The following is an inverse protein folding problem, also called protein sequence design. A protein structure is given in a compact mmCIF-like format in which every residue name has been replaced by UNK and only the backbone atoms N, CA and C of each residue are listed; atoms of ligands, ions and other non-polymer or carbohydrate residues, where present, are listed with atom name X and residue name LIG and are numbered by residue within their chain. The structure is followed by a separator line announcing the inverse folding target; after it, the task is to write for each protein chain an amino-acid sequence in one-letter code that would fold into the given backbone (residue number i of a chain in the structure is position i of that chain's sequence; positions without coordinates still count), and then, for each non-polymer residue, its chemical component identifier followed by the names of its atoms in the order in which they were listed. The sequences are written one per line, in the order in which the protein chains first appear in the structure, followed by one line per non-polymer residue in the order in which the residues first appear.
data_IF_986216520211
#
_entry.id   IF_986216520211
#
_cell.length_a   1.000
_cell.length_b   1.000
_cell.length_c   1.000
_cell.angle_alpha   90.00
_cell.angle_beta   90.00
_cell.angle_gamma   90.00
#
_symmetry.space_group_name_H-M   'P 1'
#
loop_
_entity.id
_entity.type
_entity.pdbx_description
1 polymer ?
#
# COMPACT_ATOMS: atom_id res chain seq x y z
N UNK A 1 -16.68 -0.20 14.68
CA UNK A 1 -15.48 -0.09 14.30
C UNK A 1 -14.36 0.57 15.04
N UNK A 2 -13.22 0.66 15.57
CA UNK A 2 -12.67 1.16 16.45
C UNK A 2 -11.93 2.38 15.61
N UNK A 3 -11.66 3.35 16.32
CA UNK A 3 -11.20 4.49 15.39
C UNK A 3 -9.47 4.19 15.69
N UNK A 4 -8.68 4.34 14.52
CA UNK A 4 -7.50 4.43 14.38
C UNK A 4 -6.83 5.25 13.64
N UNK A 5 -5.71 5.85 14.58
CA UNK A 5 -4.65 7.17 14.20
C UNK A 5 -3.83 6.86 13.08
N UNK A 6 -4.42 6.94 11.73
CA UNK A 6 -4.29 6.80 10.29
C UNK A 6 -2.66 7.39 10.59
N UNK A 7 -1.56 6.53 9.83
CA UNK A 7 -0.32 6.97 9.90
C UNK A 7 0.00 7.73 8.93
N UNK A 8 -0.68 7.41 7.68
CA UNK A 8 -0.59 8.54 6.22
C UNK A 8 -1.02 9.59 6.42
N UNK A 9 -2.27 9.98 6.67
CA UNK A 9 -3.43 11.31 7.09
C UNK A 9 -3.18 11.74 8.26
N UNK A 10 -2.73 11.62 8.99
CA UNK A 10 -2.88 11.44 10.86
C UNK A 10 -4.09 11.73 11.48
N UNK A 11 -5.16 11.05 10.69
CA UNK A 11 -6.11 11.55 11.29
C UNK A 11 -7.27 10.33 11.99
N UNK A 12 -7.32 10.50 12.95
CA UNK A 12 -8.47 9.53 13.76
C UNK A 12 -9.52 8.92 12.70
N UNK A 13 -9.57 7.61 12.18
CA UNK A 13 -10.94 7.26 11.28
C UNK A 13 -10.98 5.87 11.61
N UNK A 14 -12.22 5.32 11.12
CA UNK A 14 -12.60 3.70 11.51
C UNK A 14 -11.29 3.05 10.17
N UNK A 15 -11.17 2.62 11.36
CA UNK A 15 -9.53 1.30 11.32
C UNK A 15 -10.38 -0.19 10.28
N UNK A 16 -9.53 -1.02 10.52
CA UNK A 16 -10.51 -2.52 9.86
C UNK A 16 -10.81 -3.34 11.14
N UNK A 17 -11.66 -3.77 11.13
CA UNK A 17 -11.86 -5.59 12.50
C UNK A 17 -11.06 -6.13 12.19
N UNK A 18 -10.13 -6.76 10.64
CA UNK A 18 -9.63 -7.55 10.48
C UNK A 18 -8.34 -7.00 9.97
N UNK A 19 -6.87 -8.35 10.08
CA UNK A 19 -5.77 -7.69 9.35
C UNK A 19 -6.50 -7.82 7.61
N UNK A 20 -6.49 -7.25 6.69
CA UNK A 20 -6.31 -7.13 5.06
C UNK A 20 -6.03 -8.45 4.68
N UNK A 21 -4.91 -8.80 5.12
CA UNK A 21 -4.39 -10.00 4.58
C UNK A 21 -2.93 -10.48 5.54
N UNK A 22 -2.69 -12.06 5.91
CA UNK A 22 -2.34 -12.41 6.79
C UNK A 22 -0.87 -12.17 6.80
N UNK A 23 -0.24 -12.07 7.97
CA UNK A 23 1.55 -11.54 8.57
C UNK A 23 1.84 -10.83 9.13
N UNK A 24 2.75 -10.41 9.21
CA UNK A 24 3.39 -9.25 9.95
C UNK A 24 2.81 -7.67 9.03
N UNK A 25 2.90 -7.59 7.80
CA UNK A 25 2.21 -6.56 7.88
C UNK A 25 0.76 -6.21 7.54
N UNK A 26 0.01 -7.20 7.38
CA UNK A 26 -1.01 -7.08 7.44
C UNK A 26 -1.58 -6.65 8.69
N UNK A 27 -0.90 -6.98 10.27
CA UNK A 27 -1.27 -6.57 11.54
C UNK A 27 -0.67 -5.25 11.33
N UNK A 28 0.17 -4.75 10.73
CA UNK A 28 0.83 -3.01 10.71
C UNK A 28 -0.19 -1.98 10.26
N UNK A 29 -0.83 -2.55 8.80
CA UNK A 29 -1.88 -1.97 8.03
C UNK A 29 -2.47 -1.88 9.21
N UNK A 30 -3.80 -2.97 10.01
CA UNK A 30 -4.60 -3.03 10.90
C UNK A 30 -4.29 -2.08 12.07
N UNK A 31 -3.30 -2.12 12.26
CA UNK A 31 -2.84 -0.84 13.50
C UNK A 31 -2.59 0.60 13.77
N UNK A 32 -2.14 1.04 11.97
CA UNK A 32 -1.87 2.21 11.87
C UNK A 32 -2.62 2.79 10.35
N UNK A 33 -3.58 2.00 9.53
CA UNK A 33 -4.12 2.82 8.51
C UNK A 33 -5.36 2.47 8.67
N UNK A 34 -6.14 3.63 8.48
CA UNK A 34 -7.93 3.91 7.88
C UNK A 34 -7.88 3.59 6.82
N UNK A 35 -9.56 2.87 6.51
CA UNK A 35 -9.90 2.10 5.71
C UNK A 35 -9.64 2.77 4.43
N UNK A 36 -10.32 4.37 4.65
CA UNK A 36 -9.80 5.53 3.89
C UNK A 36 -8.66 5.31 2.90
N UNK A 37 -7.61 5.47 3.64
CA UNK A 37 -6.09 5.26 3.11
C UNK A 37 -6.26 4.55 2.37
N UNK A 38 -6.35 3.14 3.06
CA UNK A 38 -6.33 1.48 2.25
C UNK A 38 -7.02 1.78 0.85
N UNK A 39 -8.24 2.18 0.79
CA UNK A 39 -8.97 2.38 -0.83
C UNK A 39 -7.86 2.94 -1.30
N UNK A 40 -7.09 4.68 -1.04
CA UNK A 40 -6.28 4.78 -2.06
C UNK A 40 -5.26 3.95 -2.29
N UNK A 41 -4.94 3.26 -1.34
CA UNK A 41 -3.42 2.07 -1.70
C UNK A 41 -4.28 1.64 -3.15
N UNK A 42 -5.11 0.99 -2.93
CA UNK A 42 -5.78 0.00 -3.45
C UNK A 42 -6.08 0.48 -4.98
N UNK A 43 -6.41 1.58 -4.89
CA UNK A 43 -6.76 2.69 -6.66
C UNK A 43 -4.74 2.68 -6.97
N UNK A 44 -3.82 2.76 -6.51
CA UNK A 44 -2.53 2.99 -6.61
C UNK A 44 -2.18 1.93 -7.60
N UNK A 45 -2.32 0.70 -6.29
CA UNK A 45 -1.72 -1.00 -6.75
C UNK A 45 -1.98 -0.87 -7.71
N UNK A 46 -3.79 -0.60 -8.64
CA UNK A 46 -4.50 -1.36 -9.84
C UNK A 46 -3.75 -0.36 -10.49
N UNK A 47 -3.20 0.74 -10.51
CA UNK A 47 -2.31 1.91 -11.84
C UNK A 47 -0.72 1.14 -11.56
N UNK A 48 -0.18 0.96 -10.93
CA UNK A 48 0.93 0.06 -10.59
C UNK A 48 0.85 -1.00 -11.28
N UNK A 49 -0.03 -2.16 -11.12
CA UNK A 49 0.27 -3.48 -11.76
C UNK A 49 -0.08 -3.12 -13.28
N UNK A 50 -0.98 -1.86 -13.62
CA UNK A 50 -1.59 -1.85 -14.84
C UNK A 50 -0.55 -1.30 -15.91
N UNK A 51 0.34 -0.40 -15.31
CA UNK A 51 1.31 0.67 -15.65
C UNK A 51 2.41 -0.80 -15.59
N UNK A 52 3.16 -1.07 -15.12
CA UNK A 52 4.20 -1.66 -15.33
C UNK A 52 4.21 -3.49 -16.23
N UNK A 53 2.82 -3.49 -15.89
CA UNK A 53 2.18 -5.21 -16.46
C UNK A 53 2.56 -6.14 -15.90
N UNK A 54 2.15 -5.80 -14.35
CA UNK A 54 2.86 -6.46 -13.01
C UNK A 54 2.14 -8.10 -12.74
N UNK A 55 2.54 -9.26 -12.64
CA UNK A 55 1.72 -10.39 -12.64
C UNK A 55 2.06 -10.82 -10.63
N UNK A 56 0.85 -10.73 -10.62
CA UNK A 56 0.68 -10.79 -9.14
C UNK A 56 1.26 -11.73 -8.74
N UNK A 57 1.58 -13.23 -9.28
CA UNK A 57 1.66 -14.14 -9.13
C UNK A 57 3.36 -14.60 -9.29
N UNK A 58 4.24 -13.70 -9.86
CA UNK A 58 5.50 -13.05 -9.63
C UNK A 58 5.70 -12.76 -7.95
N UNK A 59 6.97 -13.77 -7.05
CA UNK A 59 7.00 -13.07 -5.77
C UNK A 59 7.65 -11.96 -6.04
N UNK A 60 8.58 -11.46 -7.13
CA UNK A 60 9.76 -10.17 -7.53
C UNK A 60 8.09 -8.70 -7.79
N UNK A 61 7.29 -9.47 -8.31
CA UNK A 61 5.80 -8.20 -8.04
C UNK A 61 5.34 -7.85 -6.78
N UNK A 62 5.10 -9.15 -6.20
CA UNK A 62 4.77 -9.18 -5.17
C UNK A 62 5.25 -8.35 -3.88
N UNK A 63 6.59 -8.48 -4.06
CA UNK A 63 7.82 -7.81 -3.07
C UNK A 63 7.74 -6.10 -3.66
N UNK A 64 7.51 -5.70 -4.64
CA UNK A 64 7.55 -4.03 -5.23
C UNK A 64 6.34 -3.88 -4.70
N UNK A 65 5.25 -4.40 -5.01
CA UNK A 65 4.02 -3.55 -4.38
C UNK A 65 3.67 -3.40 -3.11
N UNK A 66 4.42 -4.78 -2.19
CA UNK A 66 4.40 -4.33 -0.50
C UNK A 66 5.29 -3.56 -0.56
N UNK A 67 6.52 -3.36 -0.99
CA UNK A 67 7.59 -2.37 -0.71
C UNK A 67 6.63 -0.46 -0.92
N UNK A 68 6.11 -0.73 -1.80
CA UNK A 68 5.19 0.74 -2.57
C UNK A 68 4.02 0.88 -1.38
N UNK A 69 3.59 -0.37 -1.09
CA UNK A 69 2.80 -0.07 -0.14
C UNK A 69 3.06 0.68 1.32
N UNK A 70 3.79 -0.02 2.15
CA UNK A 70 4.68 0.30 2.93
C UNK A 70 5.52 1.45 2.81
N UNK A 71 5.68 2.01 1.71
CA UNK A 71 5.70 3.11 1.33
C UNK A 71 4.99 4.69 1.40
N UNK A 72 3.53 3.87 1.07
CA UNK A 72 2.55 4.70 0.72
C UNK A 72 1.88 5.35 2.13
N UNK A 73 1.87 3.85 2.86
CA UNK A 73 0.91 3.93 4.24
C UNK A 73 1.60 4.86 5.32
N UNK A 74 3.21 4.24 5.22
CA UNK A 74 3.55 4.13 6.83
C UNK A 74 4.51 5.39 6.85
N UNK A 75 5.22 6.20 5.08
CA UNK A 75 6.11 7.17 5.00
C UNK A 75 5.38 8.69 5.20
N UNK A 76 4.88 9.04 6.45
CA UNK A 76 4.60 9.89 6.56
C UNK A 76 5.09 10.76 6.25
N UNK A 77 5.20 12.02 5.25
CA UNK A 77 6.15 13.23 4.66
C UNK A 77 6.88 13.10 3.12
N UNK A 78 6.92 12.62 2.79
CA UNK A 78 8.03 12.25 1.31
C UNK A 78 7.06 11.50 0.53
N UNK A 79 7.00 12.06 -0.82
CA UNK A 79 5.92 12.02 -1.39
C UNK A 79 6.76 10.81 -1.98
N UNK A 80 6.37 9.51 -1.85
CA UNK A 80 6.76 8.41 -2.28
C UNK A 80 7.16 8.11 -3.80
N UNK A 81 8.12 9.21 -4.31
CA UNK A 81 8.41 9.15 -5.86
C UNK A 81 8.55 7.90 -6.24
N UNK A 82 7.46 7.13 -6.70
CA UNK A 82 8.15 5.47 -7.41
C UNK A 82 7.86 6.60 -8.89
N UNK A 83 9.23 6.27 -9.06
CA UNK A 83 9.28 6.67 -10.80
C UNK A 83 8.49 6.53 -11.54
N UNK A 84 7.87 6.31 -11.92
CA UNK A 84 6.34 6.27 -13.07
C UNK A 84 6.70 6.55 -14.18
N UNK A 85 8.13 7.21 -14.62
CA UNK A 85 8.30 7.70 -16.18
C UNK A 85 8.52 6.79 -16.97
N UNK A 86 9.27 5.71 -16.53
CA UNK A 86 9.74 3.83 -16.83
C UNK A 86 8.39 3.25 -17.16
N UNK A 87 8.01 3.81 -18.55
CA UNK A 87 6.74 3.02 -19.06
C UNK A 87 7.47 1.38 -19.23
N UNK A 88 7.07 0.08 -19.09
CA UNK A 88 7.58 -1.34 -19.29
C UNK A 88 7.58 -1.94 -18.39
N UNK A 89 7.95 -3.46 -18.99
CA UNK A 89 7.71 -4.55 -17.72
C UNK A 89 9.26 -4.30 -16.88
N UNK A 90 9.03 -4.34 -15.26
CA UNK A 90 10.05 -4.28 -14.48
C UNK A 90 10.88 -5.14 -14.74
N UNK A 91 11.58 -5.35 -15.34
CA UNK A 91 12.92 -6.34 -14.95
C UNK A 91 13.51 -6.63 -14.17
N UNK A 92 13.29 -7.25 -13.26
CA UNK A 92 13.62 -7.49 -11.90
C UNK A 92 15.46 -7.81 -12.00
#
# INVERSE_FOLDING_TARGET
MPDVTCLRCGQARAGFEKPPFPGVIGARVLEGTCTVCWGDWLRQQTMLINHYGLNVMDPQARKFLTQNMEAFLFRAGAQAEVDTSRQGTIDW
#
